data_IF_309068233094
#
_entry.id   IF_309068233094
#
_cell.length_a   1.000
_cell.length_b   1.000
_cell.length_c   1.000
_cell.angle_alpha   90.00
_cell.angle_beta   90.00
_cell.angle_gamma   90.00
#
_symmetry.space_group_name_H-M   'P 1'
#
loop_
_entity.id
_entity.type
_entity.pdbx_description
1 polymer ?
#
# COMPACT_ATOMS: atom_id res chain seq x y z
N UNK A 1 22.96 12.94 -17.15
CA UNK A 1 22.48 11.87 -16.97
C UNK A 1 21.10 12.02 -15.66
N UNK A 2 20.08 11.13 -15.63
CA UNK A 2 19.21 11.02 -14.42
C UNK A 2 19.80 11.18 -13.50
N UNK A 3 19.98 11.93 -12.01
CA UNK A 3 20.21 12.32 -11.06
C UNK A 3 19.80 10.48 -10.21
N UNK A 4 20.83 10.09 -9.72
CA UNK A 4 20.21 8.70 -8.93
C UNK A 4 19.46 9.59 -7.73
N UNK A 5 18.12 8.94 -7.81
CA UNK A 5 16.97 9.45 -6.77
C UNK A 5 16.89 8.09 -5.69
N UNK A 6 16.88 8.06 -4.50
CA UNK A 6 16.46 7.44 -3.79
C UNK A 6 14.79 7.23 -3.19
N UNK A 7 14.10 5.98 -3.15
CA UNK A 7 12.85 6.01 -3.11
C UNK A 7 12.42 6.76 -1.85
N UNK A 8 12.96 7.03 -0.65
CA UNK A 8 12.58 8.01 0.38
C UNK A 8 12.26 9.52 -0.46
N UNK A 9 12.90 9.58 -1.26
CA UNK A 9 12.83 10.69 -1.88
C UNK A 9 11.47 11.22 -2.72
N UNK A 10 11.61 9.91 -3.69
CA UNK A 10 10.20 10.12 -4.25
C UNK A 10 8.53 9.90 -3.26
N UNK A 11 8.83 9.28 -2.05
CA UNK A 11 7.63 8.99 -1.20
C UNK A 11 7.37 10.50 -0.66
N UNK A 12 8.35 11.28 -0.32
CA UNK A 12 8.50 12.34 0.64
C UNK A 12 7.61 13.48 -0.43
N UNK A 13 7.91 13.54 -1.90
CA UNK A 13 7.38 14.18 -2.49
C UNK A 13 5.64 13.73 -2.87
N UNK A 14 5.64 12.65 -2.88
CA UNK A 14 4.13 12.26 -3.34
C UNK A 14 3.34 12.52 -1.53
N UNK A 15 3.99 12.34 -0.45
CA UNK A 15 2.62 12.43 0.43
C UNK A 15 3.04 13.53 0.61
N UNK A 16 3.88 14.64 0.02
CA UNK A 16 3.40 15.98 0.13
C UNK A 16 2.01 16.33 -0.33
N UNK A 17 2.22 15.74 -1.68
CA UNK A 17 1.00 15.75 -2.75
C UNK A 17 -0.29 15.64 -2.38
N UNK A 18 -0.76 14.34 -1.81
CA UNK A 18 -1.69 13.89 -0.85
C UNK A 18 -2.75 15.41 -0.71
N UNK A 19 -3.96 15.37 -0.63
CA UNK A 19 -5.19 15.82 -0.51
C UNK A 19 -6.16 15.53 0.28
N UNK A 20 -5.98 14.23 0.66
CA UNK A 20 -7.35 13.68 0.89
C UNK A 20 -7.69 13.72 2.53
N UNK A 21 -9.03 14.09 2.48
CA UNK A 21 -9.71 14.73 3.61
C UNK A 21 -10.29 13.18 4.08
N UNK A 22 -10.10 12.44 4.96
CA UNK A 22 -10.76 11.20 5.13
C UNK A 22 -12.36 11.54 5.78
N UNK A 23 -12.43 12.50 6.50
CA UNK A 23 -13.59 12.51 7.08
C UNK A 23 -14.63 13.26 5.76
N UNK A 24 -14.44 13.46 4.83
CA UNK A 24 -15.02 14.16 3.67
C UNK A 24 -14.64 13.19 2.55
N UNK A 25 -14.38 12.13 2.86
CA UNK A 25 -13.78 11.00 1.52
C UNK A 25 -13.68 12.10 0.13
N UNK A 26 -12.87 13.06 0.44
CA UNK A 26 -12.33 13.62 -0.79
C UNK A 26 -11.00 14.40 -1.00
N UNK A 27 -10.58 14.29 -2.31
CA UNK A 27 -9.30 14.92 -2.08
C UNK A 27 -7.96 13.27 -2.81
N UNK A 28 -7.15 13.92 -3.19
CA UNK A 28 -5.95 13.19 -4.04
C UNK A 28 -5.13 12.26 -2.73
N UNK A 29 -5.41 10.84 -3.25
CA UNK A 29 -4.38 10.12 -2.35
C UNK A 29 -3.41 9.74 -3.54
N UNK A 30 -2.47 8.54 -3.32
CA UNK A 30 -1.19 8.39 -4.39
C UNK A 30 -1.92 6.68 -4.50
N UNK A 31 -1.57 6.37 -5.83
CA UNK A 31 -2.30 4.95 -6.55
C UNK A 31 -1.33 4.12 -6.66
N UNK A 32 -1.24 2.75 -6.97
CA UNK A 32 -0.37 2.06 -7.63
C UNK A 32 -0.69 1.82 -9.12
N UNK A 33 -0.04 1.75 -10.16
CA UNK A 33 -0.59 1.32 -11.14
C UNK A 33 -0.60 -0.45 -12.00
N UNK A 34 -1.59 -1.20 -11.94
CA UNK A 34 -0.81 -2.13 -12.63
C UNK A 34 -1.40 -2.18 -13.67
N UNK A 35 -1.03 -3.23 -15.05
CA UNK A 35 -1.44 -3.20 -16.10
C UNK A 35 -0.88 -4.96 -16.42
N UNK A 36 -2.08 -5.36 -17.02
CA UNK A 36 -2.48 -6.65 -17.31
C UNK A 36 -3.21 -6.81 -18.37
N UNK A 37 -3.16 -8.18 -18.69
CA UNK A 37 -3.78 -8.66 -19.99
C UNK A 37 -5.28 -8.37 -19.97
N UNK A 38 -5.90 -7.82 -20.95
CA UNK A 38 -7.85 -7.93 -20.41
C UNK A 38 -8.31 -8.97 -20.65
N UNK A 39 -7.74 -10.15 -20.87
CA UNK A 39 -8.59 -11.59 -21.07
C UNK A 39 -8.28 -11.74 -19.94
N UNK A 40 -7.69 -11.57 -18.74
CA UNK A 40 -7.00 -11.65 -17.13
C UNK A 40 -8.21 -11.01 -15.71
N UNK A 41 -8.41 -10.00 -16.65
CA UNK A 41 -9.18 -9.04 -15.73
C UNK A 41 -9.82 -9.36 -15.18
N UNK A 42 -11.09 -10.17 -15.76
CA UNK A 42 -12.47 -11.05 -14.58
C UNK A 42 -11.41 -11.31 -13.47
N UNK A 43 -10.69 -12.84 -13.43
CA UNK A 43 -9.78 -13.37 -12.71
C UNK A 43 -9.18 -12.50 -11.76
N UNK A 44 -8.39 -11.33 -12.34
CA UNK A 44 -7.74 -10.12 -11.42
C UNK A 44 -8.22 -9.82 -10.62
N UNK A 45 -9.60 -9.19 -10.71
CA UNK A 45 -10.55 -8.30 -10.11
C UNK A 45 -11.11 -9.34 -8.97
N UNK A 46 -11.20 -10.45 -9.73
CA UNK A 46 -11.83 -11.46 -8.20
C UNK A 46 -10.85 -11.74 -7.43
N UNK A 47 -9.35 -11.96 -7.69
CA UNK A 47 -8.20 -11.63 -6.73
C UNK A 47 -8.16 -10.96 -5.46
N UNK A 48 -8.16 -9.40 -6.33
CA UNK A 48 -8.28 -8.20 -5.89
C UNK A 48 -9.68 -8.27 -4.83
N UNK A 49 -10.89 -8.56 -5.22
CA UNK A 49 -11.38 -8.89 -4.25
C UNK A 49 -11.31 -9.41 -2.83
N UNK A 50 -10.94 -10.89 -3.08
CA UNK A 50 -10.61 -11.75 -1.90
C UNK A 50 -9.59 -11.23 -0.88
N UNK A 51 -8.25 -10.30 -1.51
CA UNK A 51 -7.22 -9.48 -1.25
C UNK A 51 -8.08 -8.35 0.22
N UNK A 52 -8.99 -7.69 -0.92
CA UNK A 52 -9.53 -6.80 -0.20
C UNK A 52 -10.17 -7.11 0.96
N UNK A 53 -11.16 -8.22 0.90
CA UNK A 53 -12.51 -9.07 2.00
C UNK A 53 -11.74 -9.54 2.93
N UNK A 54 -9.62 -10.19 2.89
CA UNK A 54 -9.39 -10.72 3.78
C UNK A 54 -8.62 -9.87 4.39
N UNK A 55 -8.79 -8.45 4.14
CA UNK A 55 -8.30 -7.15 4.61
C UNK A 55 -7.01 -6.65 4.14
N UNK A 56 -6.46 -7.73 3.07
CA UNK A 56 -4.71 -7.43 2.70
C UNK A 56 -4.33 -6.70 1.64
N UNK A 57 -5.65 -5.54 1.61
CA UNK A 57 -5.14 -4.55 0.71
C UNK A 57 -5.83 -2.96 1.49
N UNK A 58 -5.04 -2.10 1.17
CA UNK A 58 -5.25 -0.88 1.93
C UNK A 58 -6.51 -0.12 1.89
N UNK A 59 -7.49 -0.19 0.41
CA UNK A 59 -8.37 0.27 0.19
C UNK A 59 -9.26 -0.96 -0.35
N UNK A 60 -10.81 -0.82 -0.41
CA UNK A 60 -11.59 -0.81 -1.29
C UNK A 60 -12.10 -0.47 -2.72
N UNK A 61 -11.83 0.92 -2.35
CA UNK A 61 -11.67 2.05 -4.28
C UNK A 61 -10.71 1.55 -5.06
N UNK A 62 -10.86 1.39 -6.11
CA UNK A 62 -9.95 0.97 -7.69
C UNK A 62 -10.74 1.74 -9.15
N UNK A 63 -10.15 1.80 -9.80
CA UNK A 63 -10.55 2.46 -11.11
C UNK A 63 -9.66 1.50 -11.66
N UNK A 64 -10.86 0.83 -13.05
CA UNK A 64 -10.39 0.23 -14.24
C UNK A 64 -9.79 1.36 -15.37
N UNK A 65 -8.77 1.03 -15.81
CA UNK A 65 -8.21 2.27 -17.54
C UNK A 65 -8.75 1.36 -18.61
N UNK A 66 -9.73 1.60 -19.19
CA UNK A 66 -9.66 0.57 -20.53
C UNK A 66 -8.32 0.91 -21.83
N UNK A 67 -8.05 0.10 -22.33
CA UNK A 67 -7.58 -0.09 -23.71
C UNK A 67 -7.57 1.41 -24.55
N UNK A 68 -6.24 1.94 -24.99
CA UNK A 68 -6.64 3.65 -25.56
C UNK A 68 -6.92 4.92 -24.59
N UNK A 69 -7.62 4.45 -23.04
CA UNK A 69 -7.12 5.52 -22.06
C UNK A 69 -5.70 5.67 -21.65
N UNK A 70 -5.45 7.09 -20.57
CA UNK A 70 -4.88 7.59 -20.04
C UNK A 70 -4.98 7.69 -18.75
N UNK A 71 -3.70 6.97 -18.02
CA UNK A 71 -4.09 7.86 -16.69
C UNK A 71 -2.45 8.25 -16.16
N UNK A 72 -2.41 9.88 -15.94
CA UNK A 72 -0.99 10.15 -15.88
C UNK A 72 -0.64 10.05 -17.11
N UNK A 73 0.47 9.83 -17.27
CA UNK A 73 1.92 9.77 -18.01
C UNK A 73 1.25 8.27 -18.98
N UNK A 74 1.12 7.37 -18.37
CA UNK A 74 0.48 5.89 -18.26
C UNK A 74 -0.66 6.32 -19.32
N UNK A 75 -0.66 4.94 -20.88
CA UNK A 75 -1.24 5.06 -21.67
C UNK A 75 -1.48 3.24 -21.85
N UNK A 76 -2.67 3.08 -21.97
CA UNK A 76 -3.30 1.72 -21.83
C UNK A 76 -3.10 1.18 -23.38
N UNK A 77 -1.83 -0.05 -23.39
CA UNK A 77 -2.40 -0.48 -25.17
C UNK A 77 -3.30 -1.49 -25.16
N UNK A 78 -3.44 -1.38 -26.69
CA UNK A 78 -4.41 -2.64 -26.90
C UNK A 78 -4.10 -3.69 -26.79
N UNK A 79 -5.14 -4.84 -26.17
CA UNK A 79 -5.57 -6.10 -25.05
C UNK A 79 -5.45 -5.84 -23.77
N UNK A 80 -4.74 -4.53 -23.31
CA UNK A 80 -4.14 -4.53 -22.09
C UNK A 80 -5.46 -3.31 -21.30
N UNK A 81 -5.67 -3.96 -19.80
CA UNK A 81 -6.06 -3.05 -19.29
C UNK A 81 -5.33 -2.75 -18.02
N UNK A 82 -5.56 -1.11 -17.58
CA UNK A 82 -5.00 -0.64 -16.35
C UNK A 82 -5.78 -0.99 -14.99
N UNK A 83 -5.08 -1.15 -13.39
CA UNK A 83 -5.89 -1.45 -12.57
C UNK A 83 -5.28 -0.04 -11.97
N UNK A 84 -5.92 0.75 -11.44
CA UNK A 84 -5.43 1.51 -9.92
C UNK A 84 -5.71 1.09 -8.83
N UNK A 85 -4.86 1.25 -7.90
CA UNK A 85 -5.20 0.95 -6.30
C UNK A 85 -4.71 1.77 -5.40
N UNK A 86 -5.24 1.59 -4.03
CA UNK A 86 -4.41 2.96 -3.25
C UNK A 86 -3.28 2.51 -2.56
N UNK A 87 -2.19 3.46 -2.93
CA UNK A 87 -0.73 3.16 -2.12
C UNK A 87 -0.77 3.23 -0.33
N UNK A 88 -0.01 2.68 -0.06
CA UNK A 88 -0.42 2.88 1.74
C UNK A 88 0.10 3.93 2.21
N UNK A 89 1.28 4.59 0.97
CA UNK A 89 1.95 5.85 1.49
C UNK A 89 0.76 7.05 1.52
N UNK A 90 0.18 6.91 1.22
CA UNK A 90 -1.61 8.10 1.15
C UNK A 90 -1.70 8.08 2.51
N UNK A 91 -1.83 7.12 4.15
CA UNK A 91 -1.85 7.00 5.41
C UNK A 91 -0.23 8.10 5.70
N UNK A 92 0.49 8.53 5.16
CA UNK A 92 1.35 9.51 5.09
C UNK A 92 1.60 10.35 5.32
N UNK A 93 0.81 10.62 3.87
CA UNK A 93 0.61 11.64 3.43
C UNK A 93 -0.54 12.47 4.33
N UNK A 94 -1.59 11.82 4.95
CA UNK A 94 -2.91 12.43 5.45
C UNK A 94 -2.49 12.52 6.64
N UNK A 95 -1.55 11.88 7.81
CA UNK A 95 -0.92 12.12 8.53
C UNK A 95 0.16 13.22 8.69
N UNK A 96 0.57 13.41 7.85
CA UNK A 96 1.02 15.01 7.43
C UNK A 96 0.45 15.89 7.22
N UNK A 97 -1.00 15.89 6.53
CA UNK A 97 -1.45 16.70 6.56
C UNK A 97 -2.31 17.27 7.93
N UNK A 98 -2.57 16.50 8.87
CA UNK A 98 -3.00 16.23 9.83
C UNK A 98 -1.63 17.23 10.85
N UNK A 99 -0.64 17.74 10.17
CA UNK A 99 0.37 18.12 11.50
C UNK A 99 1.31 16.91 12.17
N UNK A 100 1.34 15.87 11.85
CA UNK A 100 1.90 14.86 12.57
C UNK A 100 3.28 14.94 11.87
N UNK A 101 4.30 15.00 12.10
CA UNK A 101 5.69 14.74 11.63
C UNK A 101 5.65 12.97 11.41
N UNK A 102 5.68 12.15 10.10
CA UNK A 102 5.91 11.02 9.75
C UNK A 102 6.81 10.71 9.07
N UNK A 103 7.73 9.54 9.45
CA UNK A 103 9.20 9.50 8.29
C UNK A 103 9.09 7.84 7.67
N UNK A 104 8.22 7.66 6.74
CA UNK A 104 8.42 6.11 6.01
C UNK A 104 9.84 5.24 6.16
N UNK A 105 10.01 4.40 6.98
CA UNK A 105 11.40 3.95 7.64
C UNK A 105 11.51 2.14 6.32
N UNK A 106 11.06 1.82 6.02
CA UNK A 106 10.97 0.54 5.55
C UNK A 106 9.89 -0.07 4.79
N UNK A 107 10.26 -0.89 3.84
CA UNK A 107 9.43 -1.78 3.34
C UNK A 107 9.62 -2.69 3.85
N UNK A 108 9.00 -4.27 4.29
CA UNK A 108 9.23 -5.52 4.24
C UNK A 108 8.24 -6.41 4.09
N UNK A 109 8.86 -7.91 4.07
CA UNK A 109 7.73 -9.22 4.40
C UNK A 109 7.44 -9.05 6.49
N UNK A 110 6.01 -9.57 6.42
CA UNK A 110 5.60 -9.53 7.83
C UNK A 110 5.18 -10.90 7.77
N UNK A 111 5.48 -11.94 8.97
CA UNK A 111 4.92 -13.12 8.92
C UNK A 111 3.58 -13.11 10.10
N UNK A 112 2.56 -13.82 9.42
CA UNK A 112 1.22 -13.72 10.05
C UNK A 112 0.84 -15.06 10.21
N UNK A 113 0.71 -14.82 11.69
CA UNK A 113 0.07 -16.37 12.60
C UNK A 113 -1.50 -16.61 13.09
N UNK A 114 -1.86 -17.11 12.90
CA UNK A 114 -3.61 -17.08 13.12
C UNK A 114 -4.36 -16.25 13.12
N UNK A 115 -3.92 -15.04 12.00
CA UNK A 115 -4.44 -13.46 11.88
C UNK A 115 -3.79 -12.48 12.44
N UNK A 116 -2.54 -12.99 13.34
CA UNK A 116 -1.89 -12.31 14.03
C UNK A 116 -0.38 -11.84 13.62
N UNK A 117 -0.38 -10.29 13.05
CA UNK A 117 1.70 -10.29 12.57
C UNK A 117 2.64 -10.35 13.85
N UNK A 118 3.08 -11.13 13.16
CA UNK A 118 4.61 -11.38 14.45
C UNK A 118 5.96 -10.89 14.42
N UNK A 119 6.13 -11.01 13.19
CA UNK A 119 7.65 -10.22 13.00
C UNK A 119 7.40 -9.75 11.35
N UNK A 120 8.26 -8.87 11.21
CA UNK A 120 9.18 -8.86 9.58
C UNK A 120 10.41 -10.32 9.80
N UNK A 121 10.31 -10.75 8.60
CA UNK A 121 11.26 -11.55 8.31
C UNK A 121 12.44 -10.91 7.48
N UNK A 122 12.04 -10.02 6.69
CA UNK A 122 12.77 -9.62 5.80
C UNK A 122 12.31 -7.84 5.54
N UNK A 123 13.81 -7.13 5.27
CA UNK A 123 13.11 -5.75 5.33
C UNK A 123 14.58 -5.03 4.43
N UNK A 124 14.09 -4.04 4.15
CA UNK A 124 14.71 -3.24 3.30
C UNK A 124 14.26 -1.54 3.51
N UNK A 125 15.77 -0.93 3.96
CA UNK A 125 14.65 0.94 4.40
C UNK A 125 14.72 1.59 2.89
N UNK A 126 13.85 2.60 3.25
CA UNK A 126 13.70 3.69 2.16
C UNK A 126 14.65 4.55 1.75
N UNK A 127 15.75 4.58 2.55
CA UNK A 127 17.04 5.33 2.41
C UNK A 127 18.15 4.93 1.81
N UNK A 128 18.13 3.75 1.37
CA UNK A 128 19.18 2.86 1.07
C UNK A 128 18.95 2.26 -0.33
N UNK A 129 18.10 2.20 -0.43
CA UNK A 129 17.16 1.96 -2.10
C UNK A 129 17.02 2.84 -3.15
N UNK A 130 17.26 2.56 -4.31
CA UNK A 130 16.44 3.47 -5.35
C UNK A 130 15.23 2.86 -6.30
N UNK A 131 15.37 1.66 -5.81
CA UNK A 131 13.89 0.85 -5.97
C UNK A 131 13.10 0.16 -5.32
N UNK A 132 11.78 0.10 -5.01
CA UNK A 132 10.71 0.07 -4.04
C UNK A 132 11.24 -0.94 -3.33
N UNK A 133 10.92 -1.39 -1.57
CA UNK A 133 11.36 -2.81 -1.65
C UNK A 133 10.13 -3.65 -1.86
N UNK A 134 8.66 -3.41 -1.65
CA UNK A 134 7.79 -3.92 -1.86
C UNK A 134 7.90 -4.65 -3.28
N UNK A 135 8.83 -4.35 -3.93
CA UNK A 135 8.50 -4.98 -5.59
C UNK A 135 9.86 -6.14 -5.48
N UNK A 136 10.86 -5.50 -4.61
CA UNK A 136 11.69 -6.63 -4.29
C UNK A 136 11.56 -7.62 -3.93
N UNK A 137 10.61 -7.52 -2.78
CA UNK A 137 10.56 -8.77 -2.07
C UNK A 137 9.28 -9.34 -2.83
N UNK A 138 8.29 -9.11 -3.80
CA UNK A 138 7.59 -9.92 -4.68
C UNK A 138 7.92 -10.25 -5.82
N UNK A 139 9.05 -9.57 -6.76
CA UNK A 139 9.90 -10.33 -7.17
C UNK A 139 11.09 -11.48 -7.23
N UNK A 140 11.21 -11.53 -5.95
CA UNK A 140 12.09 -12.56 -4.61
C UNK A 140 10.75 -13.43 -4.87
N UNK A 141 9.55 -13.56 -5.23
CA UNK A 141 8.44 -14.76 -4.19
C UNK A 141 8.37 -14.69 -2.91
N UNK A 142 8.81 -13.70 -2.23
CA UNK A 142 8.98 -13.94 -0.25
C UNK A 142 7.48 -13.93 -0.09
N UNK A 143 6.78 -13.87 -0.77
CA UNK A 143 4.83 -13.80 -0.24
C UNK A 143 4.49 -15.14 0.00
N UNK A 144 3.28 -15.45 0.61
CA UNK A 144 2.27 -16.56 1.02
C UNK A 144 0.97 -16.25 0.87
N UNK A 145 0.24 -14.49 -0.01
CA UNK A 145 -0.72 -13.83 0.63
C UNK A 145 -2.00 -15.15 0.30
N UNK A 146 -1.48 -16.02 -1.05
CA UNK A 146 -3.21 -17.02 -1.40
C UNK A 146 -2.71 -18.10 0.18
N UNK A 147 -2.23 -18.14 0.89
CA UNK A 147 -1.72 -19.33 1.88
C UNK A 147 -2.42 -18.35 3.40
N UNK A 148 -2.08 -17.26 2.79
CA UNK A 148 -2.50 -16.17 4.16
C UNK A 148 -3.84 -16.28 3.90
N UNK A 149 -4.84 -16.07 3.07
CA UNK A 149 -5.84 -15.86 2.64
C UNK A 149 -6.86 -17.22 3.21
N UNK A 150 -6.37 -18.61 3.04
CA UNK A 150 -6.88 -19.77 3.10
C UNK A 150 -6.65 -20.25 4.22
N UNK A 151 -5.73 -19.84 5.46
CA UNK A 151 -5.31 -20.56 6.49
C UNK A 151 -5.54 -19.46 7.71
N UNK A 152 -5.53 -18.29 7.73
CA UNK A 152 -5.04 -16.93 8.77
C UNK A 152 -3.38 -16.97 8.49
N UNK A 153 -2.66 -17.79 8.13
CA UNK A 153 -0.88 -17.58 8.10
C UNK A 153 -0.39 -17.60 7.14
N UNK A 154 0.41 -17.12 7.10
CA UNK A 154 1.47 -16.64 5.43
C UNK A 154 2.42 -15.36 6.61
N UNK A 155 3.08 -14.98 4.66
CA UNK A 155 3.58 -13.93 4.61
C UNK A 155 3.00 -12.67 3.86
N UNK A 156 3.32 -11.67 4.25
CA UNK A 156 2.31 -10.49 3.63
C UNK A 156 3.05 -9.35 3.00
N UNK A 157 3.33 -8.45 2.55
CA UNK A 157 4.04 -6.77 1.86
C UNK A 157 3.06 -6.47 3.20
N UNK A 158 4.26 -5.58 3.68
CA UNK A 158 3.91 -4.20 5.06
C UNK A 158 5.12 -3.40 4.60
N UNK A 159 4.50 -2.15 5.26
CA UNK A 159 5.58 -0.97 5.79
C UNK A 159 5.67 -0.63 6.80
N UNK A 160 6.74 0.04 7.63
CA UNK A 160 6.67 0.49 8.95
C UNK A 160 7.34 1.94 8.59
N UNK A 161 7.12 2.86 9.76
CA UNK A 161 7.13 4.63 9.59
C UNK A 161 6.96 4.47 11.27
N UNK A 162 7.88 5.99 11.59
CA UNK A 162 7.96 6.32 12.99
C UNK A 162 7.45 7.82 12.76
N UNK A 163 7.01 7.93 14.05
CA UNK A 163 6.45 9.11 14.38
C UNK A 163 7.11 9.28 15.42
N UNK A 164 6.63 10.64 16.06
CA UNK A 164 6.93 11.27 17.49
C UNK A 164 6.46 10.74 18.96
N UNK A 165 6.25 9.95 19.22
CA UNK A 165 5.68 9.34 20.41
C UNK A 165 4.55 10.28 21.12
N UNK A 166 4.90 12.02 21.47
CA UNK A 166 4.05 12.60 21.66
C UNK A 166 2.98 12.88 20.89
N UNK A 167 2.95 12.55 19.68
CA UNK A 167 1.44 12.79 19.15
C UNK A 167 0.62 11.21 18.58
N UNK A 168 0.81 10.15 19.66
CA UNK A 168 0.38 9.23 19.96
C UNK A 168 -1.63 9.18 20.00
N UNK A 169 -1.63 10.20 20.97
CA UNK A 169 -3.54 10.33 20.66
C UNK A 169 -4.05 10.81 19.24
N UNK A 170 -2.97 11.96 18.58
CA UNK A 170 -3.65 12.23 17.48
C UNK A 170 -3.84 11.36 16.38
N UNK A 171 -2.40 10.46 16.53
CA UNK A 171 -2.46 9.56 15.51
C UNK A 171 -3.73 8.85 15.32
N UNK A 172 -4.00 7.79 15.92
CA UNK A 172 -5.23 7.10 16.86
C UNK A 172 -6.07 7.37 15.79
N UNK A 173 -6.64 9.05 16.69
CA UNK A 173 -7.81 10.08 16.12
C UNK A 173 -7.37 9.65 14.35
N UNK A 174 -6.37 10.38 13.79
CA UNK A 174 -6.28 10.33 12.39
C UNK A 174 -6.76 8.42 11.46
N UNK A 175 -6.10 7.73 12.11
CA UNK A 175 -6.15 6.65 11.77
C UNK A 175 -7.68 5.51 11.70
N UNK A 176 -8.05 5.92 12.86
CA UNK A 176 -9.91 5.55 12.70
C UNK A 176 -10.73 6.85 11.82
N UNK A 177 -10.33 7.80 11.60
CA UNK A 177 -11.06 8.80 10.32
C UNK A 177 -10.46 7.75 9.32
N UNK A 178 -9.35 7.27 8.89
CA UNK A 178 -8.52 6.43 7.86
C UNK A 178 -10.04 5.42 7.58
N UNK A 179 -9.85 4.48 8.92
CA UNK A 179 -10.39 3.37 8.36
C UNK A 179 -11.80 3.48 8.77
N UNK A 180 -12.79 4.53 8.91
CA UNK A 180 -13.81 4.72 8.90
C UNK A 180 -14.22 5.47 7.38
N UNK A 181 -13.15 5.67 6.55
CA UNK A 181 -13.48 6.24 5.15
C UNK A 181 -13.13 5.51 4.35
N UNK A 182 -12.55 3.66 4.27
CA UNK A 182 -12.18 2.52 3.62
C UNK A 182 -11.03 2.57 3.88
N UNK A 183 -9.80 3.02 4.49
CA UNK A 183 -8.78 2.94 4.96
C UNK A 183 -8.38 1.98 5.59
N UNK A 184 -8.47 0.99 5.90
CA UNK A 184 -8.43 -0.48 7.12
C UNK A 184 -6.70 -1.02 6.78
N UNK A 185 -6.13 -0.81 6.69
CA UNK A 185 -4.40 -1.35 6.37
C UNK A 185 -3.71 -1.33 7.44
N UNK A 186 -4.26 -1.06 8.79
CA UNK A 186 -3.29 -1.08 9.81
C UNK A 186 -2.98 -2.32 10.74
N UNK A 187 -1.82 -2.45 10.54
CA UNK A 187 -1.65 -4.07 11.07
C UNK A 187 -1.15 -4.02 12.54
N UNK A 188 -0.51 -2.48 12.72
CA UNK A 188 0.26 -2.23 14.35
C UNK A 188 0.34 -0.57 14.47
N UNK A 189 -0.09 -0.56 16.01
CA UNK A 189 0.74 0.69 16.08
C UNK A 189 1.91 0.46 17.87
N UNK A 190 3.03 0.82 17.57
CA UNK A 190 3.37 0.48 18.82
C UNK A 190 3.92 1.15 19.67
N UNK A 191 3.93 0.64 20.69
CA UNK A 191 3.98 1.87 21.74
C UNK A 191 5.29 2.30 22.12
N UNK A 192 5.39 3.66 22.15
CA UNK A 192 6.37 4.69 22.23
C UNK A 192 7.53 4.42 23.27
N UNK A 193 8.75 4.51 22.47
CA UNK A 193 10.23 3.89 22.27
C UNK A 193 10.57 2.34 22.62
N UNK A 194 9.75 1.55 22.07
CA UNK A 194 9.68 -0.32 21.88
C UNK A 194 9.28 -0.22 20.22
N UNK A 195 10.24 -1.89 19.89
CA UNK A 195 10.46 -2.61 18.81
C UNK A 195 8.90 -2.43 18.58
N UNK A 196 8.73 -2.44 17.04
CA UNK A 196 7.27 -3.16 16.44
C UNK A 196 7.89 -4.30 15.89
N UNK A 197 6.83 -5.05 15.76
CA UNK A 197 7.20 -6.12 14.67
C UNK A 197 8.95 -6.97 14.39
N UNK A 198 9.49 -7.16 15.79
CA UNK A 198 10.63 -7.24 15.51
C UNK A 198 12.00 -5.97 14.88
N UNK A 199 11.39 -4.83 14.73
CA UNK A 199 12.14 -3.61 14.03
C UNK A 199 12.16 -2.70 15.29
N UNK A 200 13.39 -2.06 15.18
CA UNK A 200 14.24 -1.38 16.11
C UNK A 200 13.34 0.27 16.08
N UNK A 201 12.52 0.93 16.64
CA UNK A 201 12.18 2.33 17.06
C UNK A 201 13.07 3.57 17.49
N UNK A 202 13.36 3.95 16.68
CA UNK A 202 14.19 5.29 17.54
C UNK A 202 13.66 5.96 18.83
N UNK A 203 14.42 6.77 19.08
CA UNK A 203 14.38 7.05 20.83
C UNK A 203 13.35 8.24 20.21
N UNK A 204 12.81 8.25 21.10
CA UNK A 204 10.99 9.42 21.63
C UNK A 204 10.21 9.22 20.20
N UNK A 205 9.99 7.85 19.36
CA UNK A 205 9.38 8.10 18.68
C UNK A 205 8.73 6.80 18.94
N UNK A 206 7.27 6.22 18.13
CA UNK A 206 6.22 5.01 17.78
C UNK A 206 7.08 4.89 16.49
N UNK A 207 6.69 3.13 16.51
CA UNK A 207 6.23 2.84 15.22
C UNK A 207 4.83 2.66 14.48
N UNK A 208 4.87 2.60 13.49
CA UNK A 208 3.54 2.15 13.02
C UNK A 208 3.40 1.49 11.75
N UNK A 209 2.87 0.42 11.81
CA UNK A 209 3.03 -0.96 10.85
C UNK A 209 1.66 -0.83 9.88
N UNK A 210 2.07 -0.97 8.88
CA UNK A 210 0.58 -1.09 7.75
C UNK A 210 0.90 -2.16 6.63
N UNK A 211 -0.41 -2.49 6.15
CA UNK A 211 -0.31 -3.47 4.86
C UNK A 211 0.24 -2.63 3.80
N UNK A 212 1.01 -3.43 3.11
CA UNK A 212 2.03 -3.04 1.40
C UNK A 212 0.50 -3.29 0.32
N UNK A 213 0.67 -1.65 -0.31
CA UNK A 213 0.00 -1.98 -1.35
C UNK A 213 -0.33 -2.33 -2.81
N UNK A 214 0.61 -3.57 -2.25
CA UNK A 214 1.20 -4.58 -3.45
C UNK A 214 0.94 -6.05 -3.08
N UNK A 215 0.17 -6.39 -1.67
CA UNK A 215 -0.21 -7.82 -1.87
C UNK A 215 -1.57 -8.20 -2.83
N UNK A 216 -2.36 -7.63 -3.00
CA UNK A 216 -3.63 -7.95 -4.28
C UNK A 216 -2.65 -8.14 -5.47
N UNK A 217 -2.03 -7.55 -5.86
CA UNK A 217 -0.88 -8.04 -7.25
C UNK A 217 0.16 -9.11 -6.93
N UNK A 218 0.95 -9.14 -5.52
CA UNK A 218 1.50 -10.32 -4.76
C UNK A 218 0.64 -11.92 -5.20
N UNK A 219 -0.40 -11.52 -4.76
CA UNK A 219 -1.43 -12.46 -4.76
C UNK A 219 -2.00 -13.08 -6.29
N UNK A 220 -1.92 -11.66 -7.05
CA UNK A 220 -1.88 -12.11 -8.66
C UNK A 220 -1.01 -12.91 -9.09
N UNK A 221 0.52 -12.82 -8.91
CA UNK A 221 1.51 -13.24 -9.28
C UNK A 221 1.66 -14.85 -8.89
N UNK A 222 0.78 -15.18 -7.30
CA UNK A 222 1.10 -16.52 -7.04
C UNK A 222 0.03 -17.18 -7.68
N UNK A 223 -1.06 -16.78 -8.34
CA UNK A 223 -1.79 -17.54 -8.64
C UNK A 223 -1.15 -17.65 -10.18
N UNK A 224 -0.13 -17.19 -11.05
CA UNK A 224 0.45 -17.68 -12.24
C UNK A 224 -0.26 -16.69 -13.05
N UNK A 225 -0.56 -15.16 -12.73
CA UNK A 225 -1.04 -14.64 -13.62
C UNK A 225 0.26 -12.70 -13.85
N UNK A 226 0.50 -13.16 -15.03
CA UNK A 226 1.10 -11.54 -15.42
C UNK A 226 0.26 -10.57 -15.14
N UNK A 227 1.29 -9.62 -14.06
CA UNK A 227 0.85 -8.57 -13.86
C UNK A 227 2.30 -7.45 -13.97
N UNK A 228 2.20 -6.51 -14.21
CA UNK A 228 3.71 -5.40 -14.10
C UNK A 228 2.99 -4.17 -13.62
N UNK A 229 3.09 -3.99 -12.33
CA UNK A 229 2.74 -2.53 -11.14
C UNK A 229 4.05 -1.71 -11.02
N UNK A 230 3.77 -0.82 -11.72
CA UNK A 230 4.19 1.15 -10.84
C UNK A 230 3.66 1.39 -9.76
N UNK A 231 4.63 0.71 -8.55
CA UNK A 231 4.57 1.65 -7.60
C UNK A 231 4.76 3.14 -7.19
N UNK A 232 3.82 3.74 -6.23
CA UNK A 232 4.22 5.55 -6.08
C UNK A 232 3.66 6.27 -7.56
N UNK A 233 2.78 5.29 -8.38
CA UNK A 233 2.35 6.33 -9.73
C UNK A 233 2.59 7.30 -10.01
N UNK A 234 1.09 7.68 -9.38
CA UNK A 234 0.16 8.97 -9.82
C UNK A 234 -0.45 9.27 -8.29
N UNK A 235 -0.91 10.65 -8.37
CA UNK A 235 -2.03 11.13 -7.34
C UNK A 235 -4.04 11.17 -8.02
N UNK A 236 -4.37 10.68 -7.91
CA UNK A 236 -5.77 10.37 -8.21
C UNK A 236 -6.72 10.86 -7.32
N UNK A 237 -7.85 11.51 -7.73
CA UNK A 237 -8.79 11.62 -6.69
C UNK A 237 -9.63 10.73 -6.27
N UNK A 238 -9.74 10.31 -5.03
CA UNK A 238 -10.29 9.46 -4.37
C UNK A 238 -12.20 9.04 -5.30
N UNK A 239 -12.85 10.35 -5.92
CA UNK A 239 -13.94 10.38 -6.04
C UNK A 239 -13.68 9.63 -7.67
N UNK A 240 -12.75 9.61 -8.44
CA UNK A 240 -12.81 9.03 -9.52
C UNK A 240 -12.92 7.25 -9.33
N UNK A 241 -12.86 6.27 -8.21
CA UNK A 241 -12.73 4.96 -7.93
C UNK A 241 -13.57 5.02 -7.42
N UNK A 242 -13.83 3.68 -7.97
CA UNK A 242 -14.98 2.99 -7.26
C UNK A 242 -14.81 1.89 -6.43
N UNK A 243 -16.25 1.44 -5.12
CA UNK A 243 -15.52 -0.12 -4.54
C UNK A 243 -15.73 -1.03 -5.30
N UNK A 244 -14.98 -1.73 -5.04
CA UNK A 244 -14.23 -3.12 -5.55
C UNK A 244 -15.68 -4.34 -6.16
N UNK A 245 -16.72 -3.92 -5.15
CA UNK A 245 -18.07 -4.75 -5.32
C UNK A 245 -18.84 -4.15 -6.30
N UNK A 246 -18.97 -2.83 -6.57
CA UNK A 246 -19.57 -2.37 -7.13
C UNK A 246 -19.21 -2.35 -9.01
N UNK A 247 -17.56 -2.61 -9.19
CA UNK A 247 -16.89 -2.56 -10.36
C UNK A 247 -17.39 -3.87 -11.29
N UNK A 248 -18.53 -3.10 -12.90
CA UNK A 248 -18.63 -3.85 -13.42
C UNK A 248 -17.89 -3.84 -14.36
N UNK A 249 -17.38 -5.44 -14.86
CA UNK A 249 -16.24 -5.61 -15.72
C UNK A 249 -17.01 -6.19 -16.80
#
# INVERSE_FOLDING_TARGET
>A
MADLMFIISRIENMMYEVTFDPAKRKGKIIVNISIVNESDLKKIIGLFRQAVHSGLAVSPFMKIIRAGEKIGNVKIEAKKAGIASACSITIDGVLLKAGIPVKPKLGGVVEIHEGSPLRFTDVLTYDSTTIDPLDVFMSQELTSVTHMINTGSGKILANMRESPMSARNKIELVLDSLVNAGFSCILEVGEPNNDILGVQVGRDKMGIAVIGGTNPMALVQENDIEIDTRELSILLDIEEMVHIDELKI
#
